data_IF_391750064839
#
_entry.id   IF_391750064839
#
_cell.length_a   1.000
_cell.length_b   1.000
_cell.length_c   1.000
_cell.angle_alpha   90.00
_cell.angle_beta   90.00
_cell.angle_gamma   90.00
#
_symmetry.space_group_name_H-M   'P 1'
#
loop_
_entity.id
_entity.type
_entity.pdbx_description
1 polymer ?
#
# COMPACT_ATOMS: atom_id res chain seq x y z
N UNK A 1 -37.87 -14.75 -4.54
CA UNK A 1 -35.96 -14.74 -4.29
C UNK A 1 -35.52 -13.40 -5.19
N UNK A 2 -35.51 -12.68 -3.99
CA UNK A 2 -34.79 -11.81 -4.07
C UNK A 2 -32.86 -11.88 -4.20
N UNK A 3 -32.38 -11.37 -4.90
CA UNK A 3 -31.14 -11.64 -5.33
C UNK A 3 -30.98 -10.02 -4.78
N UNK A 4 -30.08 -10.14 -3.61
CA UNK A 4 -29.81 -9.72 -3.15
C UNK A 4 -28.01 -9.17 -3.78
N UNK A 5 -27.88 -8.39 -4.78
CA UNK A 5 -26.59 -7.85 -5.05
C UNK A 5 -25.86 -7.49 -4.09
N UNK A 6 -24.30 -7.95 -3.89
CA UNK A 6 -23.56 -7.60 -2.76
C UNK A 6 -22.91 -6.61 -3.64
N UNK A 7 -22.48 -5.42 -2.72
CA UNK A 7 -21.01 -4.97 -3.70
C UNK A 7 -19.99 -5.28 -3.05
N UNK A 8 -18.99 -5.65 -4.49
CA UNK A 8 -17.73 -6.21 -4.37
C UNK A 8 -16.68 -5.08 -3.73
N UNK A 9 -16.93 -5.10 -2.08
CA UNK A 9 -15.65 -4.37 -1.59
C UNK A 9 -14.99 -4.79 -1.12
N UNK A 10 -13.71 -4.80 -2.34
CA UNK A 10 -12.88 -5.66 -1.79
C UNK A 10 -11.20 -4.76 -2.18
N UNK A 11 -11.65 -3.77 -3.14
CA UNK A 11 -11.02 -2.38 -3.45
C UNK A 11 -10.57 -1.44 -2.23
N UNK A 12 -11.45 -1.82 -1.02
CA UNK A 12 -11.07 -0.72 -0.04
C UNK A 12 -9.87 -0.28 0.31
N UNK A 13 -9.33 -1.82 1.12
CA UNK A 13 -8.27 -1.45 1.76
C UNK A 13 -7.26 -2.37 1.16
N UNK A 14 -6.56 -2.26 -0.61
CA UNK A 14 -5.51 -3.09 -0.84
C UNK A 14 -5.78 -2.92 -2.23
N UNK A 15 -4.76 -2.48 -3.02
CA UNK A 15 -4.22 -2.21 -4.00
C UNK A 15 -2.78 -3.09 -4.75
N UNK A 16 -3.47 -3.90 -6.04
CA UNK A 16 -2.38 -4.58 -6.41
C UNK A 16 -1.96 -3.36 -7.57
N UNK A 17 -0.23 -3.54 -7.96
CA UNK A 17 0.43 -3.62 -8.83
C UNK A 17 1.84 -3.17 -9.00
N UNK A 18 2.59 -1.88 -8.97
CA UNK A 18 4.26 -2.38 -9.35
C UNK A 18 4.44 -1.32 -8.60
N UNK A 19 5.29 -1.36 -7.44
CA UNK A 19 6.23 -0.31 -6.91
C UNK A 19 7.06 -0.05 -8.15
N UNK A 20 6.56 1.95 -8.29
CA UNK A 20 6.65 2.73 -9.00
C UNK A 20 8.24 3.55 -8.20
N UNK A 21 8.10 4.07 -6.84
CA UNK A 21 9.45 5.05 -6.01
C UNK A 21 8.97 4.47 -4.70
N UNK A 22 10.45 4.40 -4.14
CA UNK A 22 10.72 4.61 -2.65
C UNK A 22 11.19 5.53 -2.44
N UNK A 23 11.18 5.96 -1.10
CA UNK A 23 12.42 6.95 -0.23
C UNK A 23 11.99 6.74 1.52
N UNK A 24 13.24 6.72 2.03
CA UNK A 24 13.02 6.64 3.37
C UNK A 24 13.06 8.21 4.52
N UNK A 25 12.43 8.36 5.25
CA UNK A 25 11.73 9.35 6.25
C UNK A 25 12.49 9.06 7.75
N UNK A 26 12.75 9.36 8.76
CA UNK A 26 12.16 9.26 10.01
C UNK A 26 11.28 8.80 10.61
N UNK A 27 10.20 8.68 10.10
CA UNK A 27 8.71 8.03 10.16
C UNK A 27 8.76 6.48 9.93
N UNK A 28 9.74 6.20 8.66
CA UNK A 28 9.51 4.82 7.71
C UNK A 28 9.94 4.66 6.61
N UNK A 29 9.40 3.78 6.05
CA UNK A 29 9.76 4.03 4.02
C UNK A 29 8.45 4.41 3.58
N UNK A 30 8.43 5.18 2.43
CA UNK A 30 7.49 5.78 1.84
C UNK A 30 7.73 5.40 0.52
N UNK A 31 6.44 4.42 0.00
CA UNK A 31 6.32 3.51 -1.38
C UNK A 31 5.06 4.19 -2.04
N UNK A 32 5.41 4.56 -3.52
CA UNK A 32 3.98 4.63 -4.39
C UNK A 32 3.91 3.42 -5.61
N UNK A 33 3.06 3.16 -5.55
CA UNK A 33 2.76 2.19 -6.22
C UNK A 33 2.41 3.05 -7.93
N UNK A 34 2.66 2.45 -9.10
CA UNK A 34 2.16 2.77 -10.48
C UNK A 34 0.28 2.86 -10.91
N UNK A 35 -0.03 2.34 -9.93
CA UNK A 35 -1.40 2.00 -9.61
C UNK A 35 -1.78 3.43 -8.97
N UNK A 36 -3.05 3.60 -8.88
CA UNK A 36 -4.74 4.44 -7.96
C UNK A 36 -4.04 4.23 -6.84
N UNK A 37 -4.17 4.93 -5.76
CA UNK A 37 -4.65 4.50 -4.11
C UNK A 37 -5.79 3.80 -3.74
N UNK A 38 -5.85 2.84 -3.15
CA UNK A 38 -6.59 1.79 -2.22
C UNK A 38 -7.88 3.77 -1.99
N UNK A 39 -9.13 3.15 -1.96
CA UNK A 39 -10.08 3.90 -1.58
C UNK A 39 -10.02 4.63 -0.14
N UNK A 40 -9.86 3.64 0.75
CA UNK A 40 -9.25 3.95 2.04
C UNK A 40 -8.19 5.41 2.33
N UNK A 41 -7.63 5.34 0.93
CA UNK A 41 -6.29 6.39 1.24
C UNK A 41 -7.07 7.59 0.82
N UNK A 42 -7.84 7.73 0.12
CA UNK A 42 -8.61 8.61 -0.80
C UNK A 42 -8.06 10.08 0.31
N UNK A 43 -7.49 10.87 -1.04
CA UNK A 43 -7.10 12.53 -0.70
C UNK A 43 -5.76 12.28 0.60
N UNK A 44 -5.27 10.89 0.51
CA UNK A 44 -3.72 11.22 0.39
C UNK A 44 -2.96 11.61 -0.49
N UNK A 45 -1.86 12.65 -0.04
CA UNK A 45 -1.10 13.61 -1.38
C UNK A 45 0.01 12.70 -2.55
N UNK A 46 -0.44 12.78 -3.42
CA UNK A 46 0.59 12.39 -4.33
C UNK A 46 1.16 10.90 -4.89
N UNK A 47 -0.17 9.75 -3.93
CA UNK A 47 0.16 8.83 -4.02
C UNK A 47 0.99 8.32 -3.46
N UNK A 48 1.68 8.67 -2.18
CA UNK A 48 2.41 7.92 -1.07
C UNK A 48 1.85 7.41 0.04
N UNK A 49 2.11 5.92 -0.20
CA UNK A 49 2.07 5.49 1.59
C UNK A 49 3.26 5.14 2.41
N UNK A 50 2.95 5.27 3.67
CA UNK A 50 4.17 5.19 4.65
C UNK A 50 3.48 3.56 5.26
N UNK A 51 5.31 2.97 5.56
CA UNK A 51 5.36 1.98 6.12
C UNK A 51 5.63 2.28 7.22
N UNK A 52 5.25 2.28 8.75
CA UNK A 52 6.13 2.79 9.75
C UNK A 52 7.25 2.22 10.14
N UNK A 53 8.19 2.85 10.67
CA UNK A 53 9.05 2.29 11.07
C UNK A 53 9.55 1.11 12.10
N UNK A 54 8.53 0.90 12.35
CA UNK A 54 8.19 -0.22 13.73
C UNK A 54 8.13 -1.40 13.01
N UNK A 55 7.42 -1.21 11.73
CA UNK A 55 7.17 -2.71 10.81
C UNK A 55 8.33 -2.95 9.69
N UNK A 56 9.65 -3.35 10.86
CA UNK A 56 10.93 -3.66 10.08
C UNK A 56 10.63 -4.55 9.18
N UNK A 57 10.14 -5.42 9.56
CA UNK A 57 9.93 -6.99 8.54
C UNK A 57 9.12 -6.26 6.99
N UNK A 58 8.00 -5.32 7.43
CA UNK A 58 7.46 -5.46 5.67
C UNK A 58 8.68 -4.46 5.17
N UNK A 59 8.82 -3.44 5.53
CA UNK A 59 10.03 -2.82 4.91
C UNK A 59 11.16 -3.76 4.29
N UNK A 60 11.87 -4.52 4.95
CA UNK A 60 12.98 -5.55 4.46
C UNK A 60 11.87 -6.26 3.11
N UNK A 61 10.79 -6.56 3.33
CA UNK A 61 10.21 -7.16 1.77
C UNK A 61 10.42 -5.98 0.82
N UNK A 62 9.71 -5.01 1.07
CA UNK A 62 9.49 -4.14 -0.31
C UNK A 62 10.96 -3.59 -0.63
N UNK A 63 11.97 -3.48 0.48
CA UNK A 63 13.30 -3.42 -0.39
C UNK A 63 13.67 -4.32 -0.78
N UNK A 64 13.68 -5.56 -0.31
CA UNK A 64 14.17 -6.68 -1.17
C UNK A 64 13.78 -6.74 -2.45
N UNK A 65 12.23 -6.50 -2.61
CA UNK A 65 11.38 -6.68 -3.85
C UNK A 65 11.74 -5.46 -5.11
N UNK A 66 12.18 -4.03 -4.08
CA UNK A 66 12.67 -3.21 -5.12
C UNK A 66 14.25 -3.77 -5.68
N UNK A 67 15.07 -4.17 -4.70
CA UNK A 67 16.62 -3.86 -5.11
C UNK A 67 16.44 -5.47 -5.82
N UNK A 68 15.69 -6.29 -6.30
CA UNK A 68 15.22 -7.56 -6.90
C UNK A 68 14.94 -7.59 -8.42
N UNK A 69 14.57 -6.11 -8.37
CA UNK A 69 13.74 -5.81 -9.50
C UNK A 69 12.11 -6.08 -9.57
N UNK A 70 11.84 -7.81 -8.97
CA UNK A 70 10.49 -7.96 -8.78
C UNK A 70 9.67 -7.05 -7.74
N UNK A 71 8.97 -5.40 -8.72
CA UNK A 71 8.61 -4.88 -8.14
C UNK A 71 7.07 -4.48 -7.73
N UNK A 72 6.68 -6.09 -8.08
CA UNK A 72 5.10 -6.03 -8.77
C UNK A 72 4.81 -7.06 -7.31
N UNK A 73 3.44 -6.41 -6.85
CA UNK A 73 2.97 -6.92 -5.38
C UNK A 73 1.81 -5.89 -5.28
N UNK A 74 0.59 -6.63 -3.95
CA UNK A 74 -0.55 -5.84 -3.54
C UNK A 74 -0.14 -5.39 -2.08
N UNK A 75 -0.59 -4.02 -1.97
CA UNK A 75 -0.27 -3.20 -1.02
C UNK A 75 -1.36 -3.36 0.03
N UNK A 76 -1.67 -3.67 1.05
CA UNK A 76 -2.48 -3.56 2.06
C UNK A 76 -2.34 -2.69 3.07
N UNK A 77 -3.81 -1.90 3.42
CA UNK A 77 -3.74 -0.38 3.95
C UNK A 77 -4.85 -0.38 5.16
N UNK A 78 -4.30 0.53 6.02
CA UNK A 78 -5.20 0.79 7.13
C UNK A 78 -6.08 2.40 7.10
N UNK A 79 -5.76 2.75 6.23
CA UNK A 79 -6.61 4.13 6.00
C UNK A 79 -5.88 5.24 6.19
N UNK A 80 -6.15 6.28 6.49
CA UNK A 80 -5.36 7.38 7.03
C UNK A 80 -5.61 7.79 8.35
N UNK A 81 -5.14 7.33 9.31
CA UNK A 81 -5.04 7.61 10.59
C UNK A 81 -4.97 9.68 10.84
N UNK A 82 -6.14 10.18 11.40
CA UNK A 82 -5.74 11.64 11.58
C UNK A 82 -5.72 12.72 10.04
N UNK A 83 -5.93 12.29 9.03
CA UNK A 83 -5.62 13.12 7.50
C UNK A 83 -4.18 12.66 7.08
N UNK A 84 -3.17 12.28 7.99
CA UNK A 84 -2.00 11.74 7.87
C UNK A 84 -1.67 11.04 6.41
N UNK A 85 -0.18 10.60 6.39
CA UNK A 85 0.06 9.10 5.41
C UNK A 85 -1.28 8.07 5.41
N UNK A 86 -1.44 7.78 4.01
CA UNK A 86 -2.19 6.49 4.15
C UNK A 86 -0.76 5.33 4.80
N UNK A 87 -1.54 4.59 5.50
CA UNK A 87 -0.49 3.55 6.50
C UNK A 87 -0.75 1.96 5.51
N UNK A 88 0.57 1.69 4.98
CA UNK A 88 0.71 0.33 5.04
C UNK A 88 0.90 -0.81 6.10
N UNK A 89 0.38 -1.80 5.77
CA UNK A 89 -0.12 -2.93 6.81
C UNK A 89 0.28 -4.13 6.02
N UNK A 90 0.71 -4.27 4.98
CA UNK A 90 0.85 -5.42 4.89
C UNK A 90 1.33 -5.02 3.22
N UNK A 91 2.51 -5.99 2.46
CA UNK A 91 3.08 -6.23 1.21
C UNK A 91 3.07 -7.62 0.97
N UNK A 92 2.49 -7.98 -0.16
CA UNK A 92 2.56 -9.22 -0.90
C UNK A 92 3.33 -9.16 -2.07
N UNK A 93 4.65 -9.71 -2.09
CA UNK A 93 4.98 -9.72 -3.24
C UNK A 93 4.50 -10.43 -4.43
N UNK A 94 4.39 -10.00 -5.32
CA UNK A 94 4.02 -11.16 -7.14
C UNK A 94 4.77 -12.14 -7.09
N UNK A 95 4.90 -13.17 -6.77
CA UNK A 95 5.61 -14.43 -7.96
C UNK A 95 5.27 -14.34 -9.31
#
# INVERSE_FOLDING_TARGET
>A
MLLSVQPVIAAENYQSGKIKNITATTDGLMVMMDTRLPSNCEGTPYGWMLIEQKNTTIISVVLAAWASQAKSGTIYTSGRPDGGYCLVIQFDPAN
#
